data_IF_094851718460
#
_entry.id   IF_094851718460
#
_cell.length_a   1.000
_cell.length_b   1.000
_cell.length_c   1.000
_cell.angle_alpha   90.00
_cell.angle_beta   90.00
_cell.angle_gamma   90.00
#
_symmetry.space_group_name_H-M   'P 1'
#
loop_
_entity.id
_entity.type
_entity.pdbx_description
1 polymer ?
#
# COMPACT_ATOMS: atom_id res chain seq x y z
N UNK A 1 26.33 31.82 9.05
CA UNK A 1 24.89 31.47 9.92
C UNK A 1 24.16 30.87 9.06
N UNK A 2 24.24 29.60 8.51
CA UNK A 2 23.14 28.30 9.14
C UNK A 2 21.31 28.88 9.18
N UNK A 3 21.27 28.25 8.45
CA UNK A 3 20.55 26.68 8.25
C UNK A 3 20.65 25.72 7.06
N UNK A 4 20.71 25.28 6.92
CA UNK A 4 20.93 24.08 5.75
C UNK A 4 19.14 23.46 5.88
N UNK A 5 18.78 22.58 4.99
CA UNK A 5 18.11 21.43 4.90
C UNK A 5 16.67 22.22 5.25
N UNK A 6 15.77 21.86 4.30
CA UNK A 6 14.13 21.43 3.98
C UNK A 6 14.33 20.65 2.88
N UNK A 7 13.86 19.10 3.56
CA UNK A 7 14.83 17.97 2.47
C UNK A 7 13.74 17.83 1.30
N UNK A 8 14.18 17.93 0.13
CA UNK A 8 13.77 17.58 -0.76
C UNK A 8 12.90 15.93 -0.99
N UNK A 9 11.43 16.08 -0.31
CA UNK A 9 10.39 14.95 -0.35
C UNK A 9 9.96 15.08 -1.91
N UNK A 10 10.97 14.14 -2.23
CA UNK A 10 11.10 12.92 -3.33
C UNK A 10 9.59 12.78 -3.45
N UNK A 11 8.81 13.42 -4.26
CA UNK A 11 7.53 13.02 -4.66
C UNK A 11 7.87 12.22 -6.33
N UNK A 12 8.17 10.60 -5.39
CA UNK A 12 8.18 9.68 -6.64
C UNK A 12 6.87 9.24 -7.15
N UNK A 13 6.34 9.87 -8.09
CA UNK A 13 5.04 9.82 -8.52
C UNK A 13 5.46 8.45 -9.22
N UNK A 14 5.42 7.39 -8.38
CA UNK A 14 5.55 5.97 -8.34
C UNK A 14 4.94 4.88 -9.42
N UNK A 15 3.86 5.69 -10.39
CA UNK A 15 3.15 4.58 -10.70
C UNK A 15 2.23 3.69 -10.33
N UNK A 16 2.05 4.27 -8.76
CA UNK A 16 0.90 3.77 -7.90
C UNK A 16 -0.69 4.07 -8.87
N UNK A 17 -1.50 3.19 -8.34
CA UNK A 17 -2.69 3.56 -8.63
C UNK A 17 -3.73 3.92 -7.27
N UNK A 18 -3.41 3.40 -6.49
CA UNK A 18 -3.63 3.80 -5.05
C UNK A 18 -4.31 5.35 -4.81
N UNK A 19 -5.29 5.68 -4.28
CA UNK A 19 -5.99 7.14 -3.91
C UNK A 19 -6.28 6.86 -2.59
N UNK A 20 -6.35 7.77 -1.34
CA UNK A 20 -7.13 7.58 -0.30
C UNK A 20 -8.08 7.99 -0.26
N UNK A 21 -8.98 6.41 0.10
CA UNK A 21 -10.66 6.64 0.44
C UNK A 21 -10.69 6.03 2.00
N UNK A 22 -11.14 6.77 2.85
CA UNK A 22 -10.87 6.48 3.96
C UNK A 22 -12.38 5.76 4.49
N UNK A 23 -12.23 4.62 5.01
CA UNK A 23 -13.09 3.86 5.73
C UNK A 23 -12.87 3.08 6.71
N UNK A 24 -13.47 3.36 7.68
CA UNK A 24 -12.47 2.71 9.60
C UNK A 24 -13.24 1.19 9.46
N UNK A 25 -12.71 0.50 10.37
CA UNK A 25 -13.08 -0.63 11.10
C UNK A 25 -13.64 -1.73 9.87
N UNK A 26 -14.46 -2.63 10.46
CA UNK A 26 -14.58 -3.79 9.30
C UNK A 26 -15.30 -3.73 8.13
N UNK A 27 -15.57 -3.79 7.01
CA UNK A 27 -16.04 -3.72 5.78
C UNK A 27 -16.87 -5.21 5.65
N UNK A 28 -17.76 -5.02 5.50
CA UNK A 28 -18.80 -5.90 4.52
C UNK A 28 -18.32 -6.44 3.26
N UNK A 29 -18.87 -7.21 2.63
CA UNK A 29 -19.32 -7.70 1.50
C UNK A 29 -19.40 -7.06 0.05
N UNK A 30 -20.34 -5.93 0.74
CA UNK A 30 -21.32 -5.21 0.23
C UNK A 30 -20.65 -3.60 0.06
N UNK A 31 -19.92 -3.36 1.47
CA UNK A 31 -18.93 -2.31 1.79
C UNK A 31 -17.81 -2.07 0.74
N UNK A 32 -17.01 -3.12 0.02
CA UNK A 32 -16.33 -3.67 -0.16
C UNK A 32 -16.55 -3.68 -1.78
N UNK A 33 -18.15 -4.11 -1.86
CA UNK A 33 -18.22 -4.08 -3.69
C UNK A 33 -18.57 -2.48 -4.21
N UNK A 34 -18.48 -1.49 -2.84
CA UNK A 34 -19.01 -0.14 -3.44
C UNK A 34 -18.00 1.07 -2.99
N UNK A 35 -16.17 0.23 -2.86
CA UNK A 35 -15.50 1.19 -2.68
C UNK A 35 -14.88 0.61 -4.06
N UNK A 36 -14.34 2.13 -4.66
CA UNK A 36 -13.41 1.84 -6.21
C UNK A 36 -11.94 1.00 -6.20
N UNK A 37 -11.54 0.40 -7.04
CA UNK A 37 -10.21 -0.09 -7.40
C UNK A 37 -9.02 0.48 -6.66
N UNK A 38 -9.23 2.06 -7.22
CA UNK A 38 -7.58 2.57 -6.24
C UNK A 38 -7.70 2.25 -4.98
N UNK A 39 -8.86 1.68 -4.11
CA UNK A 39 -8.04 1.45 -2.83
C UNK A 39 -7.63 -0.01 -2.39
N UNK A 40 -7.82 -0.57 -3.31
CA UNK A 40 -7.06 -1.68 -2.79
C UNK A 40 -5.21 -2.39 -3.79
N UNK A 41 -4.86 -3.20 -2.64
CA UNK A 41 -3.74 -3.31 -2.85
C UNK A 41 -3.33 -3.79 -4.53
N UNK A 42 -4.16 -4.84 -4.67
CA UNK A 42 -4.76 -5.49 -5.76
C UNK A 42 -5.77 -4.46 -6.05
N UNK A 43 -5.41 -3.66 -7.59
CA UNK A 43 -6.86 -2.83 -7.92
C UNK A 43 -8.24 -4.20 -8.83
N UNK A 44 -7.61 -4.52 -9.87
CA UNK A 44 -7.68 -5.83 -10.60
C UNK A 44 -8.58 -7.17 -9.56
N UNK A 45 -7.95 -7.56 -9.11
CA UNK A 45 -8.16 -8.70 -8.00
C UNK A 45 -9.45 -8.28 -6.48
N UNK A 46 -9.36 -6.88 -6.44
CA UNK A 46 -10.00 -6.03 -5.58
C UNK A 46 -9.23 -6.90 -4.23
N UNK A 47 -8.34 -7.27 -3.52
CA UNK A 47 -7.93 -7.92 -2.81
C UNK A 47 -7.35 -6.35 -1.82
N UNK A 48 -7.42 -6.71 -0.64
CA UNK A 48 -6.19 -6.15 0.47
C UNK A 48 -6.57 -4.74 0.42
N UNK A 49 -7.90 -4.55 0.72
CA UNK A 49 -8.45 -2.47 1.28
C UNK A 49 -7.25 -1.96 2.12
N UNK A 50 -7.05 -0.71 1.32
CA UNK A 50 -6.12 -0.13 2.37
C UNK A 50 -7.01 1.43 2.31
N UNK A 51 -8.15 1.47 3.75
CA UNK A 51 -9.05 2.63 3.58
C UNK A 51 -8.87 3.37 4.97
N UNK A 52 -7.53 2.50 5.80
CA UNK A 52 -7.14 3.03 7.61
C UNK A 52 -5.94 1.88 7.74
N UNK A 53 -5.71 2.62 8.50
CA UNK A 53 -4.35 2.06 9.27
C UNK A 53 -4.17 0.47 9.54
N UNK A 54 -5.23 0.27 10.06
CA UNK A 54 -5.36 -1.30 10.81
C UNK A 54 -5.44 -2.32 8.95
N UNK A 55 -6.87 -1.88 8.50
CA UNK A 55 -6.39 -2.14 6.92
C UNK A 55 -5.16 -2.45 6.21
N UNK A 56 -4.15 -1.44 6.58
CA UNK A 56 -3.03 -1.31 5.80
C UNK A 56 -2.03 -2.48 6.37
N UNK A 57 -1.88 -2.28 7.80
CA UNK A 57 -1.28 -3.94 8.89
C UNK A 57 -1.63 -4.51 8.87
N UNK A 58 -3.18 -5.04 8.14
CA UNK A 58 -3.87 -6.80 7.96
C UNK A 58 -3.25 -6.78 6.42
N UNK A 59 -3.04 -5.70 5.41
CA UNK A 59 -2.59 -5.73 3.80
C UNK A 59 -0.78 -5.97 4.41
N UNK A 60 -0.40 -5.65 5.13
CA UNK A 60 0.95 -5.96 5.19
C UNK A 60 1.26 -7.58 5.83
N UNK A 61 0.45 -7.72 6.69
CA UNK A 61 0.67 -9.43 6.67
C UNK A 61 -0.05 -10.18 5.96
N UNK A 62 -0.89 -9.73 5.23
CA UNK A 62 -1.37 -10.59 4.16
C UNK A 62 -0.63 -10.75 2.73
N UNK A 63 0.12 -9.61 2.29
CA UNK A 63 0.65 -9.36 1.20
C UNK A 63 1.40 -10.96 0.58
N UNK A 64 2.15 -11.40 1.65
CA UNK A 64 2.88 -13.06 0.79
C UNK A 64 1.95 -13.86 0.78
N UNK A 65 0.93 -13.76 1.76
CA UNK A 65 0.11 -14.80 1.16
C UNK A 65 -0.91 -14.84 -0.24
N UNK A 66 -0.94 -13.71 -0.56
CA UNK A 66 -2.01 -13.55 -1.96
C UNK A 66 -1.02 -14.30 -3.13
N UNK A 67 -1.63 -15.65 -3.39
CA UNK A 67 -0.95 -16.09 -4.50
C UNK A 67 -2.11 -16.44 -5.89
N UNK A 68 -1.45 -16.42 -7.14
CA UNK A 68 -2.27 -17.07 -8.31
C UNK A 68 -2.20 -14.88 -8.82
N UNK A 69 -1.39 -14.28 -8.58
CA UNK A 69 -1.16 -12.85 -9.08
C UNK A 69 -0.10 -12.60 -10.12
N UNK A 70 0.18 -11.53 -11.67
CA UNK A 70 1.60 -11.73 -11.62
C UNK A 70 2.23 -11.06 -11.09
N UNK A 71 3.22 -11.14 -11.16
CA UNK A 71 4.57 -10.69 -10.41
C UNK A 71 4.78 -8.92 -10.71
N UNK A 72 4.23 -8.39 -11.76
CA UNK A 72 3.35 -6.81 -12.16
C UNK A 72 2.55 -6.15 -10.88
N UNK A 73 1.93 -6.94 -10.61
CA UNK A 73 0.73 -6.80 -10.02
C UNK A 73 1.28 -6.68 -8.32
N UNK A 74 1.98 -7.41 -8.32
CA UNK A 74 2.49 -7.89 -6.78
C UNK A 74 3.40 -7.02 -6.25
N UNK A 75 4.33 -6.13 -7.51
CA UNK A 75 5.25 -5.11 -7.35
C UNK A 75 3.87 -3.41 -7.28
N UNK A 76 3.13 -3.62 -8.42
CA UNK A 76 1.93 -2.45 -7.78
C UNK A 76 1.56 -2.63 -6.83
N UNK A 77 1.07 -3.78 -5.81
CA UNK A 77 0.17 -3.73 -4.84
C UNK A 77 1.53 -3.15 -3.70
N UNK A 78 2.50 -3.58 -3.73
CA UNK A 78 3.33 -3.80 -2.69
C UNK A 78 3.71 -1.77 -2.59
N UNK A 79 3.77 -1.31 -3.98
CA UNK A 79 3.67 0.06 -4.21
C UNK A 79 2.50 0.97 -3.11
N UNK A 80 1.29 0.62 -4.06
CA UNK A 80 0.11 0.74 -3.11
C UNK A 80 0.01 0.64 -1.65
N UNK A 81 0.40 -0.40 -1.35
CA UNK A 81 0.22 -0.87 0.03
C UNK A 81 1.49 0.44 0.94
N UNK A 82 2.83 0.55 0.27
CA UNK A 82 3.71 1.96 0.97
C UNK A 82 2.93 3.51 1.05
N UNK A 83 2.76 3.50 -0.02
CA UNK A 83 1.61 4.80 -0.25
C UNK A 83 0.73 5.22 0.66
N UNK A 84 -0.06 3.93 1.11
CA UNK A 84 -1.50 3.89 1.99
C UNK A 84 -0.57 4.03 3.31
N UNK A 85 0.80 3.68 3.65
CA UNK A 85 1.06 2.87 5.14
C UNK A 85 2.00 4.50 5.03
N UNK A 86 2.63 5.68 4.52
CA UNK A 86 2.69 7.19 4.65
C UNK A 86 2.15 7.84 4.69
N UNK A 87 0.85 7.53 3.86
CA UNK A 87 -0.82 8.37 4.29
C UNK A 87 -1.21 8.22 5.76
N UNK A 88 -1.25 6.86 6.61
CA UNK A 88 -2.03 6.63 7.65
C UNK A 88 -0.77 6.20 8.52
N UNK A 89 0.16 6.83 7.99
CA UNK A 89 1.31 6.56 9.39
C UNK A 89 1.92 5.40 9.73
N UNK A 90 1.58 4.63 9.10
CA UNK A 90 1.86 2.95 9.62
C UNK A 90 3.05 2.83 8.93
N UNK A 91 3.83 2.86 10.29
CA UNK A 91 5.52 2.06 10.19
C UNK A 91 6.14 0.72 9.57
N UNK A 92 6.79 0.67 8.45
CA UNK A 92 6.88 -0.29 8.09
C UNK A 92 8.29 -0.66 8.91
N UNK A 93 8.49 -1.56 9.08
CA UNK A 93 9.67 -2.21 10.14
C UNK A 93 10.55 -2.18 9.05
N UNK A 94 11.98 -1.77 8.95
CA UNK A 94 12.92 -1.65 7.93
C UNK A 94 13.79 -3.41 7.96
N UNK A 95 13.47 -3.89 8.66
CA UNK A 95 14.40 -5.58 8.77
C UNK A 95 13.54 -6.64 7.35
N UNK A 96 12.40 -6.24 7.39
CA UNK A 96 11.35 -7.32 6.68
C UNK A 96 11.06 -7.30 5.34
N UNK A 97 11.06 -5.76 5.16
CA UNK A 97 10.89 -4.84 3.75
C UNK A 97 12.52 -4.72 2.77
N UNK A 98 13.40 -4.60 2.97
CA UNK A 98 14.64 -4.58 2.85
C UNK A 98 14.66 -5.67 1.54
N UNK A 99 14.44 -6.95 1.75
CA UNK A 99 14.28 -8.14 0.90
C UNK A 99 13.29 -7.94 0.16
N UNK A 100 11.99 -7.27 0.09
CA UNK A 100 11.02 -6.99 -0.95
C UNK A 100 11.69 -5.88 -2.10
N UNK A 101 12.24 -5.21 -1.27
CA UNK A 101 13.25 -4.68 -2.56
C UNK A 101 13.95 -4.99 -3.56
N UNK A 102 14.03 -6.37 -3.12
CA UNK A 102 15.03 -6.85 -4.29
C UNK A 102 14.48 -7.71 -5.09
N UNK A 103 13.10 -8.24 -5.17
CA UNK A 103 12.13 -8.48 -5.85
C UNK A 103 11.97 -8.08 -7.65
N UNK A 104 13.38 -7.75 -7.95
CA UNK A 104 13.11 -7.42 -9.30
C UNK A 104 14.56 -7.89 -10.12
N UNK A 105 14.10 -9.12 -10.47
CA UNK A 105 15.16 -9.95 -10.69
C UNK A 105 14.11 -11.07 -12.14
#
# INVERSE_FOLDING_TARGET
MADSTDKVVQRQDDGTTWKPETTHGKLSSADLAMLPNSVFAFPEARLLPLTDADHVMAALAQFRSVDGVPDGDRALAMANIRKAAAHYEVELADDGWQELQDFRE
#
